data_IF_329914204936
#
_entry.id   IF_329914204936
#
_cell.length_a   1.000
_cell.length_b   1.000
_cell.length_c   1.000
_cell.angle_alpha   90.00
_cell.angle_beta   90.00
_cell.angle_gamma   90.00
#
_symmetry.space_group_name_H-M   'P 1'
#
loop_
_entity.id
_entity.type
_entity.pdbx_description
1 polymer ?
#
# COMPACT_ATOMS: atom_id res chain seq x y z
N UNK A 1 -19.04 -9.02 14.32
CA UNK A 1 -18.70 -8.69 13.12
C UNK A 1 -19.88 -8.25 12.07
N UNK A 2 -19.57 -6.45 11.64
CA UNK A 2 -20.43 -5.54 11.20
C UNK A 2 -20.47 -6.37 9.16
N UNK A 3 -19.44 -5.95 8.89
CA UNK A 3 -18.51 -6.21 8.15
C UNK A 3 -18.90 -7.41 7.25
N UNK A 4 -19.05 -7.86 5.96
CA UNK A 4 -18.57 -8.86 5.20
C UNK A 4 -18.51 -8.68 4.00
N UNK A 5 -17.69 -9.58 2.46
CA UNK A 5 -17.97 -10.07 2.05
C UNK A 5 -19.77 -10.73 0.51
N UNK A 6 -19.78 -10.13 0.12
CA UNK A 6 -20.91 -11.55 -0.78
C UNK A 6 -20.23 -10.61 -2.42
N UNK A 7 -20.83 -11.80 -2.66
CA UNK A 7 -20.90 -11.98 -4.55
C UNK A 7 -21.89 -11.03 -5.12
N UNK A 8 -21.04 -10.19 -5.82
CA UNK A 8 -22.32 -9.32 -6.90
C UNK A 8 -22.53 -9.84 -7.73
N UNK A 9 -24.08 -9.91 -7.77
CA UNK A 9 -24.80 -11.34 -8.74
C UNK A 9 -24.60 -11.19 -9.84
N UNK A 10 -24.02 -10.34 -10.49
CA UNK A 10 -23.85 -10.13 -12.21
C UNK A 10 -22.09 -9.99 -12.69
N UNK A 11 -21.73 -9.24 -11.86
CA UNK A 11 -20.03 -9.63 -12.49
C UNK A 11 -19.12 -10.05 -11.76
N UNK A 12 -18.95 -11.45 -10.97
CA UNK A 12 -18.09 -11.69 -9.68
C UNK A 12 -17.51 -11.18 -9.07
N UNK A 13 -18.12 -10.08 -9.33
CA UNK A 13 -17.40 -8.85 -7.97
C UNK A 13 -17.39 -9.19 -6.58
N UNK A 14 -16.63 -9.07 -5.94
CA UNK A 14 -16.90 -9.39 -4.43
C UNK A 14 -17.54 -7.36 -3.98
N UNK A 15 -18.39 -7.43 -3.17
CA UNK A 15 -19.50 -6.37 -2.53
C UNK A 15 -19.00 -6.48 -1.07
N UNK A 16 -18.36 -5.31 -0.87
CA UNK A 16 -18.75 -5.20 0.89
C UNK A 16 -20.00 -4.86 1.20
N UNK A 17 -20.48 -5.30 2.64
CA UNK A 17 -21.84 -4.47 3.34
C UNK A 17 -21.66 -4.82 4.49
N UNK A 18 -22.77 -4.19 4.99
CA UNK A 18 -22.41 -4.19 6.66
C UNK A 18 -24.24 -4.70 7.04
N UNK A 19 -23.81 -5.05 7.97
CA UNK A 19 -25.57 -5.91 8.90
C UNK A 19 -25.09 -5.22 10.22
N UNK A 20 -26.09 -4.13 10.15
CA UNK A 20 -26.62 -3.46 11.36
C UNK A 20 -27.64 -3.85 12.43
N UNK A 21 -27.80 -4.29 13.31
CA UNK A 21 -28.77 -4.44 14.26
C UNK A 21 -29.42 -3.22 14.61
N UNK A 22 -30.47 -2.98 14.34
CA UNK A 22 -31.45 -2.10 15.22
C UNK A 22 -32.86 -2.41 15.48
N UNK A 23 -33.80 -1.71 16.16
CA UNK A 23 -34.96 -2.12 16.88
C UNK A 23 -36.02 -3.02 16.20
N UNK A 24 -36.14 -3.03 15.04
CA UNK A 24 -36.90 -3.72 13.99
C UNK A 24 -36.01 -5.35 13.59
N UNK A 25 -34.84 -5.13 13.74
CA UNK A 25 -33.87 -6.72 13.29
C UNK A 25 -32.67 -6.01 12.84
N UNK A 26 -32.34 -6.92 12.00
CA UNK A 26 -31.06 -6.23 10.68
C UNK A 26 -30.89 -5.94 9.89
N UNK A 27 -30.52 -4.90 10.07
CA UNK A 27 -30.34 -3.95 8.38
C UNK A 27 -29.46 -4.62 7.61
N UNK A 28 -29.56 -4.23 6.02
CA UNK A 28 -28.45 -4.41 5.12
C UNK A 28 -28.06 -3.12 4.78
N UNK A 29 -26.60 -3.42 4.39
CA UNK A 29 -26.29 -1.57 3.67
C UNK A 29 -24.92 -2.02 2.95
N UNK A 30 -24.99 -1.67 1.73
CA UNK A 30 -24.12 -1.80 0.46
C UNK A 30 -23.06 -0.93 0.48
N UNK A 31 -21.89 -1.10 0.88
CA UNK A 31 -20.58 -0.24 1.42
C UNK A 31 -19.86 0.57 0.60
N UNK A 32 -19.53 1.07 -0.06
CA UNK A 32 -18.32 2.10 -0.65
C UNK A 32 -17.42 2.36 0.53
N UNK A 33 -16.00 1.78 0.48
CA UNK A 33 -14.67 2.26 1.13
C UNK A 33 -13.77 3.72 0.05
N UNK A 34 -13.63 4.87 0.40
CA UNK A 34 -12.94 5.90 0.24
C UNK A 34 -11.82 5.72 1.07
N UNK A 35 -10.65 6.14 0.10
CA UNK A 35 -9.14 6.96 1.09
C UNK A 35 -8.82 7.75 0.50
N UNK A 36 -7.52 8.88 1.22
CA UNK A 36 -7.34 9.68 0.57
C UNK A 36 -6.57 9.24 -0.76
N UNK A 37 -6.76 10.32 -1.63
CA UNK A 37 -6.46 10.24 -3.40
C UNK A 37 -4.65 10.31 -3.65
N UNK A 38 -4.38 10.74 -2.48
CA UNK A 38 -2.97 10.95 -2.74
C UNK A 38 -1.69 10.18 -2.54
N UNK A 39 -1.25 9.77 -3.75
CA UNK A 39 -0.56 8.37 -3.74
C UNK A 39 0.85 8.23 -3.04
N UNK A 40 1.47 9.39 -2.35
CA UNK A 40 2.49 9.80 -1.53
C UNK A 40 2.11 9.52 -0.21
N UNK A 41 0.74 9.94 0.05
CA UNK A 41 -0.01 9.81 1.61
C UNK A 41 0.01 8.51 2.38
N UNK A 42 0.79 8.35 3.43
CA UNK A 42 0.82 7.20 4.61
C UNK A 42 -0.39 6.93 5.43
N UNK A 43 -1.39 7.69 5.43
CA UNK A 43 -2.39 7.74 6.12
C UNK A 43 -3.12 6.65 5.80
N UNK A 44 -4.20 6.30 7.38
CA UNK A 44 -4.53 4.81 7.14
C UNK A 44 -6.16 5.26 7.60
N UNK A 45 -6.69 6.58 6.91
CA UNK A 45 -7.79 6.79 7.65
C UNK A 45 -8.69 6.69 5.76
N UNK A 46 -9.83 5.95 6.30
CA UNK A 46 -10.63 5.89 5.41
C UNK A 46 -12.68 6.02 5.57
N UNK A 47 -13.07 6.35 4.54
CA UNK A 47 -14.04 6.21 4.55
C UNK A 47 -15.35 5.43 4.19
N UNK A 48 -16.18 4.86 4.79
CA UNK A 48 -17.13 4.02 5.03
C UNK A 48 -18.34 4.69 4.55
N UNK A 49 -19.15 4.03 3.38
CA UNK A 49 -20.30 4.85 3.11
C UNK A 49 -21.42 3.84 2.81
N UNK A 50 -22.64 3.47 3.47
CA UNK A 50 -23.23 2.44 3.79
C UNK A 50 -24.62 2.99 3.47
N UNK A 51 -25.27 2.73 1.85
CA UNK A 51 -26.27 2.69 1.42
C UNK A 51 -27.48 1.35 1.90
N UNK A 52 -28.40 1.88 2.45
CA UNK A 52 -29.17 0.70 3.10
C UNK A 52 -30.26 0.24 1.66
N UNK A 53 -30.05 -1.23 1.92
CA UNK A 53 -30.79 -1.92 0.96
C UNK A 53 -32.21 -1.62 0.82
N UNK A 54 -32.81 -1.81 1.99
CA UNK A 54 -34.15 -0.85 2.58
C UNK A 54 -34.70 -0.22 2.14
N UNK A 55 -35.75 0.39 1.49
CA UNK A 55 -36.33 1.69 1.17
C UNK A 55 -36.44 2.75 2.11
N UNK A 56 -36.20 3.84 2.23
CA UNK A 56 -36.72 4.52 3.16
C UNK A 56 -35.74 5.02 4.07
N UNK A 57 -34.73 4.20 4.17
CA UNK A 57 -33.83 4.20 5.32
C UNK A 57 -32.48 5.62 5.06
N UNK A 58 -31.92 6.21 5.52
CA UNK A 58 -31.01 7.46 5.41
C UNK A 58 -29.77 6.35 4.85
N UNK A 59 -28.96 7.14 4.24
CA UNK A 59 -27.57 6.70 4.04
C UNK A 59 -26.50 7.08 5.32
N UNK A 60 -25.85 6.18 5.77
CA UNK A 60 -24.60 6.29 6.74
C UNK A 60 -23.48 6.34 6.59
N UNK A 61 -22.43 6.98 7.45
CA UNK A 61 -21.08 7.64 6.90
C UNK A 61 -20.05 7.40 8.28
N UNK A 62 -19.21 6.81 7.83
CA UNK A 62 -18.36 6.68 9.22
C UNK A 62 -17.07 6.89 8.68
N UNK A 63 -16.15 8.00 9.38
CA UNK A 63 -14.25 8.34 8.95
C UNK A 63 -13.85 7.53 9.88
N UNK A 64 -12.98 6.53 9.42
CA UNK A 64 -12.29 5.44 10.52
C UNK A 64 -10.87 5.84 10.55
N UNK A 65 -9.89 6.35 11.61
CA UNK A 65 -8.69 5.95 11.60
C UNK A 65 -8.26 4.33 11.70
N UNK A 66 -7.84 3.99 10.74
CA UNK A 66 -7.34 1.87 10.77
C UNK A 66 -6.41 1.97 12.14
N UNK A 67 -5.37 2.98 12.51
CA UNK A 67 -4.09 2.40 13.17
C UNK A 67 -4.50 2.76 14.23
N UNK A 68 -5.36 3.19 14.88
CA UNK A 68 -5.63 4.32 16.01
C UNK A 68 -7.28 2.92 16.38
N UNK A 69 -7.70 2.57 15.74
CA UNK A 69 -9.06 1.84 15.60
C UNK A 69 -10.16 2.39 16.35
N UNK A 70 -10.48 3.59 15.71
CA UNK A 70 -11.27 5.11 15.79
C UNK A 70 -11.51 5.46 14.87
N UNK A 71 -12.63 6.73 15.53
CA UNK A 71 -13.23 7.85 14.35
C UNK A 71 -11.98 8.84 14.29
N UNK A 72 -12.07 8.86 13.17
CA UNK A 72 -11.05 9.65 12.49
C UNK A 72 -11.40 11.17 12.61
N UNK A 73 -10.04 12.06 13.03
CA UNK A 73 -10.15 13.22 13.47
C UNK A 73 -10.98 14.10 12.62
N UNK A 74 -10.12 13.88 11.53
CA UNK A 74 -11.14 14.71 10.31
C UNK A 74 -12.20 14.65 10.19
N UNK A 75 -12.60 13.24 10.07
CA UNK A 75 -14.49 13.17 10.34
C UNK A 75 -14.79 13.98 11.14
N UNK A 76 -14.40 13.94 12.22
CA UNK A 76 -15.24 13.47 13.70
C UNK A 76 -15.57 15.81 13.78
N UNK A 77 -14.52 16.15 13.21
CA UNK A 77 -14.28 17.81 13.33
C UNK A 77 -16.20 18.43 12.18
N UNK A 78 -16.45 17.19 11.27
CA UNK A 78 -17.32 17.79 9.92
C UNK A 78 -18.57 17.28 10.56
N UNK A 79 -18.65 15.86 11.17
CA UNK A 79 -19.74 15.26 11.08
C UNK A 79 -20.45 16.13 12.13
N UNK A 80 -21.75 15.86 12.36
CA UNK A 80 -22.91 16.20 12.61
C UNK A 80 -22.99 15.36 14.27
N UNK A 81 -24.15 16.24 14.90
CA UNK A 81 -24.08 15.41 16.53
C UNK A 81 -24.89 14.34 16.41
N UNK A 82 -25.39 13.90 14.99
CA UNK A 82 -26.55 12.78 14.55
C UNK A 82 -25.49 11.78 14.33
N UNK A 83 -24.59 12.00 13.12
CA UNK A 83 -23.75 11.31 12.66
C UNK A 83 -22.44 11.03 13.21
N UNK A 84 -22.28 11.53 14.04
CA UNK A 84 -21.18 11.13 15.22
C UNK A 84 -21.56 10.02 16.42
N UNK A 85 -22.57 10.03 16.89
CA UNK A 85 -23.62 9.32 17.88
C UNK A 85 -23.91 7.67 16.91
N UNK A 86 -24.38 7.81 15.26
CA UNK A 86 -24.25 6.91 14.66
C UNK A 86 -22.78 6.19 14.20
N UNK A 87 -21.77 7.23 14.16
CA UNK A 87 -20.18 6.58 13.82
C UNK A 87 -19.74 5.89 15.42
N UNK A 88 -20.42 6.37 16.75
CA UNK A 88 -19.73 5.65 17.70
C UNK A 88 -20.65 4.70 17.98
N UNK A 89 -22.12 4.27 17.54
CA UNK A 89 -22.32 3.37 17.63
C UNK A 89 -21.87 1.63 16.85
N UNK A 90 -21.85 2.44 15.59
CA UNK A 90 -20.72 1.34 14.40
C UNK A 90 -20.09 0.82 14.81
N UNK A 91 -19.08 2.07 15.33
CA UNK A 91 -17.37 1.85 16.06
C UNK A 91 -17.47 0.42 16.61
N UNK A 92 -18.36 1.30 18.24
CA UNK A 92 -18.58 -0.07 19.10
C UNK A 92 -18.67 -0.99 19.30
N UNK A 93 -19.61 -1.62 17.59
CA UNK A 93 -20.31 -2.74 17.55
C UNK A 93 -18.97 -3.62 16.62
N UNK A 94 -18.20 -3.15 16.57
CA UNK A 94 -17.15 -3.31 15.08
C UNK A 94 -16.09 -4.48 15.85
N UNK A 95 -15.80 -5.62 15.86
CA UNK A 95 -14.14 -6.44 15.72
C UNK A 95 -13.73 -6.72 15.34
N UNK A 96 -12.04 -6.96 15.56
CA UNK A 96 -11.10 -7.28 15.17
C UNK A 96 -11.16 -8.06 13.59
N UNK A 97 -12.10 -8.57 13.22
CA UNK A 97 -12.07 -9.44 12.01
C UNK A 97 -12.73 -7.92 11.15
N UNK A 98 -13.96 -7.00 11.68
CA UNK A 98 -13.91 -5.70 10.83
C UNK A 98 -12.92 -4.90 10.39
N UNK A 99 -11.81 -4.69 10.72
CA UNK A 99 -10.76 -3.83 10.81
C UNK A 99 -10.11 -4.27 10.12
N UNK A 100 -9.62 -5.40 9.94
CA UNK A 100 -9.11 -6.61 9.14
C UNK A 100 -9.25 -6.84 7.66
N UNK A 101 -11.07 -6.60 7.74
CA UNK A 101 -11.50 -6.59 6.49
C UNK A 101 -11.71 -5.48 5.69
N UNK A 102 -11.94 -3.79 6.54
CA UNK A 102 -11.61 -2.80 6.19
C UNK A 102 -10.56 -2.13 5.65
N UNK A 103 -9.67 -2.60 6.50
CA UNK A 103 -8.19 -2.51 6.17
C UNK A 103 -7.53 -3.15 5.22
N UNK A 104 -7.88 -4.20 4.50
CA UNK A 104 -7.38 -5.30 2.95
C UNK A 104 -8.40 -3.73 2.08
N UNK A 105 -9.25 -3.51 2.05
CA UNK A 105 -10.24 -2.78 1.22
C UNK A 105 -9.04 -1.74 0.87
N UNK A 106 -8.99 -0.97 2.48
CA UNK A 106 -8.37 0.17 2.27
C UNK A 106 -6.91 0.23 1.12
N UNK A 107 -6.23 -1.19 1.74
CA UNK A 107 -4.91 -1.32 1.07
C UNK A 107 -4.87 -1.22 -0.61
N UNK A 108 -5.53 -2.13 -1.09
CA UNK A 108 -6.13 -2.52 -2.39
C UNK A 108 -6.35 -1.16 -2.88
N UNK A 109 -7.62 -0.24 -2.16
CA UNK A 109 -7.72 1.21 -2.93
C UNK A 109 -6.35 2.13 -2.84
N UNK A 110 -5.87 1.92 -2.27
CA UNK A 110 -4.30 2.76 -1.66
C UNK A 110 -3.03 2.31 -3.05
N UNK A 111 -3.57 0.94 -3.12
CA UNK A 111 -2.67 0.54 -4.25
C UNK A 111 -2.91 0.68 -5.36
N UNK A 112 -3.81 0.42 -5.11
CA UNK A 112 -4.69 1.19 -7.27
C UNK A 112 -4.17 2.77 -7.23
N UNK A 113 -4.44 3.22 -6.35
CA UNK A 113 -4.66 4.63 -6.80
C UNK A 113 -2.62 5.03 -6.68
N UNK A 114 -2.16 4.17 -6.00
CA UNK A 114 -0.36 4.21 -5.94
C UNK A 114 0.39 3.76 -7.61
N UNK A 115 -0.38 2.95 -8.02
CA UNK A 115 0.14 2.04 -9.46
C UNK A 115 -0.73 3.10 -10.63
N UNK A 116 -1.64 3.51 -10.20
CA UNK A 116 -2.52 4.36 -11.96
C UNK A 116 -1.65 5.80 -11.69
N UNK A 117 -1.79 6.65 -10.54
CA UNK A 117 -0.82 7.44 -10.49
C UNK A 117 0.03 8.11 -11.54
N UNK A 118 -0.06 8.79 -12.69
CA UNK A 118 1.33 9.64 -13.34
C UNK A 118 2.39 10.51 -12.27
N UNK A 119 3.61 9.82 -13.05
CA UNK A 119 4.72 10.44 -12.25
C UNK A 119 4.50 12.25 -12.16
N UNK A 120 3.63 12.78 -13.05
CA UNK A 120 3.36 14.11 -13.10
C UNK A 120 2.35 14.99 -11.93
N UNK A 121 1.71 13.87 -11.46
CA UNK A 121 0.55 13.62 -9.97
C UNK A 121 1.37 13.45 -8.86
N UNK A 122 2.73 12.81 -8.95
CA UNK A 122 3.31 12.42 -7.50
C UNK A 122 4.00 13.55 -6.86
N UNK A 123 3.75 14.42 -5.80
CA UNK A 123 4.87 15.25 -5.19
C UNK A 123 5.64 14.58 -3.76
N UNK A 124 6.22 13.75 -4.40
CA UNK A 124 7.32 12.80 -3.41
C UNK A 124 8.23 13.69 -3.60
N UNK A 125 8.86 13.63 -1.69
CA UNK A 125 10.18 14.16 -1.52
C UNK A 125 11.52 13.76 -1.73
N UNK A 126 12.50 13.87 -2.42
CA UNK A 126 14.20 13.83 -2.51
C UNK A 126 14.90 14.71 -2.20
N UNK A 127 15.94 13.89 -1.29
CA UNK A 127 17.28 14.71 -1.49
C UNK A 127 17.92 14.61 -2.82
N UNK A 128 17.52 15.37 -3.35
CA UNK A 128 18.75 16.03 -4.61
C UNK A 128 19.81 15.28 -4.31
N UNK A 129 20.70 16.63 -3.22
CA UNK A 129 22.18 16.46 -3.47
C UNK A 129 22.68 15.09 -3.20
N UNK A 130 21.97 14.26 -1.96
CA UNK A 130 22.69 13.11 -1.75
C UNK A 130 22.40 12.03 -2.73
N UNK A 131 21.54 12.07 -3.89
CA UNK A 131 21.23 11.11 -4.75
C UNK A 131 21.86 11.52 -6.00
N UNK A 132 22.13 13.17 -6.44
CA UNK A 132 22.74 13.46 -7.20
C UNK A 132 24.65 13.28 -7.01
N UNK A 133 25.05 13.25 -6.00
CA UNK A 133 26.43 13.77 -5.40
C UNK A 133 26.54 11.79 -4.80
N UNK A 134 26.21 11.33 -4.22
CA UNK A 134 26.29 10.08 -3.28
C UNK A 134 25.90 8.82 -4.03
N UNK A 135 25.34 9.12 -5.13
CA UNK A 135 24.13 7.96 -5.58
C UNK A 135 22.93 7.20 -5.04
N UNK A 136 22.59 7.84 -4.15
CA UNK A 136 21.70 7.51 -3.00
C UNK A 136 20.48 6.93 -3.61
N UNK A 137 20.26 5.28 -3.35
CA UNK A 137 19.14 4.62 -4.14
C UNK A 137 18.33 5.06 -3.79
N UNK A 138 16.89 5.10 -4.17
CA UNK A 138 15.69 5.06 -4.08
C UNK A 138 14.66 4.04 -3.71
N UNK A 139 13.92 3.69 -2.54
CA UNK A 139 13.02 2.82 -2.55
C UNK A 139 11.98 2.53 -3.18
N UNK A 140 11.22 1.68 -3.75
CA UNK A 140 9.81 2.18 -4.25
C UNK A 140 8.58 2.29 -3.42
N UNK A 141 9.12 1.94 -1.95
CA UNK A 141 7.26 2.15 -1.49
C UNK A 141 8.02 2.94 -0.69
N UNK A 142 9.17 3.83 -0.22
CA UNK A 142 9.02 5.09 -0.14
C UNK A 142 8.70 5.95 -0.73
N UNK A 143 8.58 6.19 -1.75
CA UNK A 143 7.84 6.91 -3.08
C UNK A 143 6.54 6.68 -3.10
N UNK A 144 5.80 5.74 -2.93
CA UNK A 144 4.81 5.22 -3.05
C UNK A 144 4.07 4.00 -2.45
N UNK A 145 3.84 4.62 -0.97
CA UNK A 145 3.91 3.59 0.31
C UNK A 145 3.12 2.24 0.36
N UNK A 146 2.13 2.17 -0.59
CA UNK A 146 0.89 1.16 -1.02
C UNK A 146 1.14 0.87 -2.15
N UNK A 147 1.94 0.99 -2.66
CA UNK A 147 2.77 -0.03 -4.28
C UNK A 147 2.69 -1.04 -3.33
N UNK A 148 2.65 -2.31 -4.70
CA UNK A 148 2.83 -3.47 -4.45
C UNK A 148 4.40 -3.92 -4.00
N UNK A 149 4.43 -4.80 -2.38
CA UNK A 149 5.58 -5.30 -1.98
C UNK A 149 5.58 -6.60 -2.58
N UNK A 150 7.44 -7.34 -2.61
CA UNK A 150 7.27 -8.17 -2.40
C UNK A 150 7.70 -9.18 -1.49
N UNK A 151 6.58 -10.43 -1.72
CA UNK A 151 6.92 -11.10 -0.39
C UNK A 151 7.19 -12.33 -0.89
N UNK A 152 8.12 -12.98 -0.59
CA UNK A 152 8.44 -14.55 -0.60
C UNK A 152 9.05 -15.61 0.79
N UNK A 153 8.95 -16.51 1.07
CA UNK A 153 8.96 -17.68 1.77
C UNK A 153 10.44 -18.16 1.36
N UNK A 154 10.84 -18.27 2.67
CA UNK A 154 12.26 -18.54 3.00
C UNK A 154 12.62 -19.72 4.03
N UNK A 155 13.24 -20.33 4.29
CA UNK A 155 13.30 -21.42 5.32
C UNK A 155 11.62 -21.28 6.10
N UNK A 156 10.85 -21.47 5.59
CA UNK A 156 9.57 -21.06 6.22
C UNK A 156 9.25 -20.13 7.02
N UNK A 157 9.81 -19.46 6.78
CA UNK A 157 9.55 -17.59 7.15
C UNK A 157 9.16 -16.71 6.05
N UNK A 158 7.75 -15.75 6.41
CA UNK A 158 8.23 -14.68 5.36
C UNK A 158 9.08 -13.39 5.38
N UNK A 159 9.12 -13.32 4.25
CA UNK A 159 10.54 -11.87 4.42
C UNK A 159 9.69 -11.22 3.11
N UNK A 160 9.52 -9.71 3.53
CA UNK A 160 9.66 -8.82 2.81
C UNK A 160 10.74 -8.52 2.25
N UNK A 161 10.35 -8.32 0.65
CA UNK A 161 11.64 -7.55 -0.27
C UNK A 161 11.06 -6.19 -0.99
N UNK A 162 12.16 -5.07 -0.37
CA UNK A 162 11.87 -3.65 -0.76
C UNK A 162 13.17 -3.66 -2.14
N UNK A 163 12.48 -3.11 -3.45
CA UNK A 163 13.20 -2.37 -4.34
C UNK A 163 14.01 -1.43 -4.57
N UNK A 164 14.63 -1.32 -4.75
CA UNK A 164 15.76 0.25 -4.88
C UNK A 164 16.36 0.81 -6.04
N UNK A 165 16.12 1.60 -6.61
CA UNK A 165 16.27 2.28 -7.83
C UNK A 165 17.32 3.03 -8.10
N UNK A 166 18.41 3.45 -8.79
CA UNK A 166 19.30 4.19 -9.10
C UNK A 166 18.39 5.68 -9.85
N UNK A 167 18.07 6.79 -9.21
CA UNK A 167 17.15 7.87 -10.24
C UNK A 167 18.16 9.29 -11.06
N UNK A 168 19.29 8.74 -10.64
CA UNK A 168 20.28 9.57 -10.80
C UNK A 168 20.18 10.16 -12.26
N UNK A 169 20.09 11.25 -12.40
CA UNK A 169 20.33 12.00 -13.80
C UNK A 169 21.60 11.52 -14.76
N UNK A 170 20.91 11.02 -15.99
CA UNK A 170 22.07 10.44 -16.91
C UNK A 170 22.37 8.84 -16.91
N UNK A 171 21.92 8.53 -15.48
CA UNK A 171 22.27 7.35 -14.87
C UNK A 171 21.78 5.87 -16.25
N UNK A 172 22.69 4.70 -16.52
CA UNK A 172 21.77 4.06 -17.69
C UNK A 172 21.89 2.53 -16.87
N UNK A 173 21.70 2.58 -15.92
CA UNK A 173 21.76 1.48 -15.16
C UNK A 173 20.89 0.79 -15.52
N UNK A 174 20.51 -0.60 -15.29
CA UNK A 174 19.47 -1.36 -15.09
C UNK A 174 19.29 -2.20 -13.91
N UNK A 175 20.29 -2.20 -13.03
CA UNK A 175 20.64 -2.76 -11.82
C UNK A 175 19.29 -2.51 -10.82
N UNK A 176 18.87 -3.35 -9.82
CA UNK A 176 17.84 -2.89 -8.91
C UNK A 176 18.55 -4.05 -7.58
N UNK A 177 18.65 -2.57 -6.68
CA UNK A 177 18.53 -3.62 -5.17
C UNK A 177 17.44 -4.01 -4.67
N UNK A 178 17.56 -4.91 -4.24
CA UNK A 178 16.41 -5.95 -3.20
C UNK A 178 17.08 -6.31 -1.64
N UNK A 179 16.17 -5.49 -0.92
CA UNK A 179 16.75 -5.81 0.69
C UNK A 179 16.04 -6.44 0.63
N UNK A 180 16.55 -8.06 1.36
CA UNK A 180 15.29 -8.70 2.73
C UNK A 180 15.47 -8.28 3.87
N UNK A 181 14.25 -8.22 4.41
CA UNK A 181 13.22 -7.92 5.20
C UNK A 181 12.32 -9.28 6.11
N UNK A 182 12.75 -9.38 7.72
CA UNK A 182 11.50 -10.67 8.23
C UNK A 182 10.64 -9.55 7.89
N UNK A 183 9.33 -10.16 7.42
CA UNK A 183 7.69 -9.94 8.01
C UNK A 183 7.13 -9.63 9.05
N UNK A 184 7.69 -10.54 10.27
CA UNK A 184 7.14 -10.23 11.76
C UNK A 184 7.82 -8.97 12.12
N UNK A 185 8.54 -8.06 11.62
CA UNK A 185 9.57 -7.23 12.28
C UNK A 185 8.58 -5.36 12.41
N UNK A 186 7.42 -5.99 12.75
CA UNK A 186 6.28 -4.86 12.21
C UNK A 186 6.23 -3.63 13.44
N UNK A 187 7.06 -2.73 13.27
CA UNK A 187 7.46 -2.15 14.60
C UNK A 187 8.48 -1.71 15.32
N UNK A 188 9.56 -2.47 15.07
CA UNK A 188 10.84 -2.49 14.67
C UNK A 188 11.36 -1.91 13.59
N UNK A 189 12.82 -1.17 13.58
CA UNK A 189 13.68 -0.57 12.76
C UNK A 189 13.79 -2.27 12.09
N UNK A 190 13.42 -2.41 11.25
CA UNK A 190 14.09 -3.92 10.26
C UNK A 190 15.23 -3.78 10.21
N UNK A 191 15.75 -5.04 10.90
CA UNK A 191 17.93 -5.15 10.29
C UNK A 191 17.42 -5.75 9.16
N UNK A 192 18.22 -5.61 8.29
CA UNK A 192 17.94 -6.04 6.63
C UNK A 192 19.06 -7.33 7.13
N UNK A 193 18.58 -8.25 6.59
CA UNK A 193 18.76 -9.37 6.70
C UNK A 193 19.64 -10.11 4.93
N UNK A 194 20.27 -8.90 4.28
CA UNK A 194 21.14 -8.57 3.20
C UNK A 194 20.47 -8.59 2.11
N UNK A 195 21.09 -8.03 1.17
CA UNK A 195 20.49 -7.82 -0.33
C UNK A 195 21.35 -8.13 -1.53
N UNK A 196 20.98 -8.19 -2.22
CA UNK A 196 20.97 -8.54 -3.66
C UNK A 196 20.98 -7.66 -4.83
N UNK A 197 21.81 -7.53 -5.95
CA UNK A 197 21.64 -6.61 -7.02
C UNK A 197 21.22 -7.28 -8.35
N UNK A 198 20.09 -7.32 -8.79
CA UNK A 198 19.47 -7.39 -10.06
C UNK A 198 19.22 -6.94 -11.02
N UNK A 199 20.31 -7.43 -12.10
CA UNK A 199 19.64 -6.88 -13.96
C UNK A 199 18.81 -7.08 -14.49
N UNK A 200 17.92 -6.30 -14.90
CA UNK A 200 16.66 -6.97 -15.17
C UNK A 200 16.93 -7.05 -16.39
N UNK A 201 17.77 -6.50 -17.14
CA UNK A 201 17.90 -6.52 -18.48
C UNK A 201 18.62 -7.72 -19.12
N UNK A 202 19.46 -8.60 -17.78
CA UNK A 202 20.27 -9.91 -18.12
C UNK A 202 19.40 -10.93 -17.53
N UNK A 203 18.67 -10.90 -16.39
CA UNK A 203 18.32 -11.68 -15.26
C UNK A 203 19.61 -11.78 -14.32
N UNK A 204 20.60 -11.20 -14.11
CA UNK A 204 21.63 -11.70 -13.56
C UNK A 204 21.26 -11.20 -11.90
N UNK A 205 22.14 -12.07 -11.18
CA UNK A 205 21.90 -11.91 -9.60
C UNK A 205 23.41 -11.97 -9.04
N UNK A 206 23.44 -11.00 -8.13
CA UNK A 206 24.91 -10.80 -7.30
C UNK A 206 23.81 -10.73 -6.02
N UNK A 207 24.92 -11.33 -5.02
CA UNK A 207 25.10 -10.70 -3.47
C UNK A 207 25.94 -9.10 -3.38
N UNK A 208 25.31 -8.35 -2.69
CA UNK A 208 26.07 -7.17 -2.83
C UNK A 208 27.20 -7.75 -1.21
N UNK A 209 28.41 -7.14 -1.81
CA UNK A 209 29.33 -7.18 -0.65
C UNK A 209 29.11 -6.36 0.27
N UNK A 210 29.42 -7.16 1.65
CA UNK A 210 29.75 -7.17 3.23
C UNK A 210 28.08 -7.91 3.59
N UNK A 211 26.94 -8.06 2.90
CA UNK A 211 25.43 -8.37 3.31
C UNK A 211 25.32 -9.71 3.68
N UNK A 212 25.28 -10.35 4.67
CA UNK A 212 24.91 -11.87 4.71
C UNK A 212 23.41 -12.06 4.13
N UNK A 213 23.10 -13.22 3.15
CA UNK A 213 21.99 -13.58 3.13
C UNK A 213 21.22 -14.48 3.95
N UNK A 214 20.09 -14.57 4.37
CA UNK A 214 19.68 -15.76 5.11
C UNK A 214 19.20 -16.63 3.80
N UNK A 215 19.57 -17.03 2.78
CA UNK A 215 19.30 -18.05 1.91
C UNK A 215 20.51 -17.42 0.46
N UNK A 216 20.61 -18.70 0.12
CA UNK A 216 21.72 -18.38 -1.11
C UNK A 216 20.60 -17.59 -2.52
N UNK A 217 21.13 -17.05 -2.78
CA UNK A 217 20.74 -16.46 -3.83
C UNK A 217 20.50 -16.96 -5.22
N UNK A 218 20.25 -18.09 -5.59
CA UNK A 218 19.32 -19.55 -6.29
C UNK A 218 18.07 -18.97 -5.80
N UNK A 219 17.83 -19.53 -4.19
CA UNK A 219 16.97 -19.63 -3.46
C UNK A 219 15.90 -18.81 -3.71
N UNK A 220 16.51 -17.48 -3.64
CA UNK A 220 15.78 -16.27 -3.65
C UNK A 220 15.23 -15.85 -4.39
N UNK A 221 15.98 -15.82 -5.79
CA UNK A 221 15.66 -15.92 -7.01
C UNK A 221 14.53 -16.81 -7.39
N UNK A 222 14.54 -17.93 -7.32
CA UNK A 222 13.66 -19.13 -7.75
C UNK A 222 12.17 -18.49 -6.75
N UNK A 223 11.86 -18.25 -5.70
CA UNK A 223 11.04 -17.97 -4.89
C UNK A 223 10.59 -16.24 -5.59
N UNK A 224 11.21 -15.39 -6.25
CA UNK A 224 10.56 -14.38 -6.52
C UNK A 224 10.31 -13.93 -7.84
N UNK A 225 11.13 -15.18 -8.85
CA UNK A 225 10.26 -15.85 -9.45
C UNK A 225 9.04 -15.64 -10.07
N UNK A 226 8.82 -17.14 -8.96
CA UNK A 226 7.68 -18.33 -8.82
C UNK A 226 6.34 -17.39 -8.12
N UNK A 227 6.70 -16.35 -7.29
CA UNK A 227 5.83 -15.26 -6.89
C UNK A 227 5.57 -14.02 -7.17
N UNK A 228 6.24 -13.79 -8.56
CA UNK A 228 5.87 -12.74 -8.96
C UNK A 228 6.38 -12.59 -11.11
N UNK A 229 5.34 -13.78 -11.55
CA UNK A 229 5.11 -13.47 -12.92
C UNK A 229 5.63 -12.49 -13.39
N UNK A 230 6.46 -12.41 -14.00
CA UNK A 230 7.05 -10.97 -14.68
C UNK A 230 7.72 -10.16 -14.13
N UNK A 231 8.35 -10.43 -13.16
CA UNK A 231 9.09 -9.91 -12.33
C UNK A 231 10.02 -8.99 -12.97
N UNK A 232 11.08 -9.56 -14.04
CA UNK A 232 12.03 -8.15 -14.84
C UNK A 232 11.02 -7.24 -15.53
N UNK A 233 10.20 -7.63 -15.92
CA UNK A 233 9.31 -6.57 -17.00
C UNK A 233 8.63 -5.31 -16.23
N UNK A 234 8.43 -5.93 -14.10
CA UNK A 234 7.67 -4.95 -13.26
C UNK A 234 8.91 -4.48 -12.46
N UNK A 235 10.16 -4.83 -12.39
CA UNK A 235 11.37 -4.33 -12.07
C UNK A 235 11.78 -3.03 -12.79
N UNK A 236 11.31 -3.34 -14.20
CA UNK A 236 11.87 -2.43 -15.27
C UNK A 236 10.99 -1.06 -15.28
N UNK A 237 9.47 -1.69 -15.04
CA UNK A 237 8.35 -0.62 -15.14
C UNK A 237 8.54 0.10 -14.28
N UNK A 238 8.70 -0.25 -12.65
CA UNK A 238 9.22 0.37 -11.58
C UNK A 238 10.59 1.73 -11.58
N UNK A 239 11.27 1.11 -12.17
CA UNK A 239 12.29 2.08 -12.95
C UNK A 239 12.58 3.04 -13.14
N UNK A 240 11.48 2.62 -14.73
CA UNK A 240 11.09 4.05 -15.17
C UNK A 240 10.30 4.61 -14.51
N UNK A 241 9.31 4.43 -14.01
CA UNK A 241 7.92 5.10 -13.04
C UNK A 241 8.76 6.15 -11.74
N UNK A 242 9.89 5.37 -11.21
CA UNK A 242 10.43 6.27 -10.11
C UNK A 242 11.36 7.20 -10.73
N UNK A 243 12.19 7.22 -11.87
CA UNK A 243 13.31 7.86 -12.35
C UNK A 243 12.05 9.16 -13.12
N UNK A 244 10.76 9.01 -14.10
CA UNK A 244 10.06 9.57 -14.14
C UNK A 244 9.37 10.95 -12.91
N UNK A 245 9.34 10.18 -11.99
CA UNK A 245 8.91 11.21 -10.86
C UNK A 245 9.88 12.15 -9.98
N UNK A 246 11.17 11.54 -9.97
CA UNK A 246 12.09 12.08 -9.46
C UNK A 246 12.34 13.59 -10.70
N UNK A 247 12.50 12.85 -12.16
CA UNK A 247 13.15 14.31 -12.79
C UNK A 247 11.90 15.15 -12.93
N UNK A 248 10.64 15.21 -12.44
CA UNK A 248 9.65 15.75 -12.48
C UNK A 248 9.52 16.63 -11.13
N UNK A 249 10.03 16.10 -10.49
CA UNK A 249 9.73 16.74 -8.61
C UNK A 249 11.39 17.72 -8.65
N UNK A 250 12.25 17.00 -9.39
CA UNK A 250 13.78 17.69 -9.22
C UNK A 250 13.12 19.35 -10.43
N UNK A 251 12.57 19.22 -11.68
CA UNK A 251 12.58 20.06 -12.32
C UNK A 251 12.11 20.88 -11.52
N UNK A 252 10.41 20.52 -10.58
CA UNK A 252 9.49 22.25 -10.31
C UNK A 252 10.38 22.54 -8.83
N UNK A 253 11.63 21.36 -8.15
CA UNK A 253 12.41 22.34 -7.09
C UNK A 253 13.20 23.52 -8.17
N UNK A 254 13.85 23.10 -9.27
CA UNK A 254 14.66 24.43 -9.64
C UNK A 254 13.69 25.39 -10.28
N UNK A 255 12.11 25.64 -10.54
CA UNK A 255 11.37 26.66 -10.65
C UNK A 255 10.85 27.31 -9.50
N UNK A 256 10.67 26.90 -8.17
CA UNK A 256 10.29 27.56 -6.90
C UNK A 256 11.25 27.96 -6.62
#
# INVERSE_FOLDING_TARGET
MIFAIEPASESGRRRLVARVACDSGTETYDCTVDACPNPVCRCRTTNVVMRPRTPGLSERKIGLDLDARGIDEHFAKQATSEAMADGEGLLAAMDEADFTLLDSFHYALKNRICEEAAPSEIKARFDFDEIERASLMQTYNDILPFGDMFVVTLGGAEYVVLDQYCVRPGCKCTDVYLSVLPAEDRGKLPVESGAVSVDYDTARWELVAGEPLVCDVADLRCQMESTSPGLYKRLRARHKKVRAIYAHCRRRELEA
#
